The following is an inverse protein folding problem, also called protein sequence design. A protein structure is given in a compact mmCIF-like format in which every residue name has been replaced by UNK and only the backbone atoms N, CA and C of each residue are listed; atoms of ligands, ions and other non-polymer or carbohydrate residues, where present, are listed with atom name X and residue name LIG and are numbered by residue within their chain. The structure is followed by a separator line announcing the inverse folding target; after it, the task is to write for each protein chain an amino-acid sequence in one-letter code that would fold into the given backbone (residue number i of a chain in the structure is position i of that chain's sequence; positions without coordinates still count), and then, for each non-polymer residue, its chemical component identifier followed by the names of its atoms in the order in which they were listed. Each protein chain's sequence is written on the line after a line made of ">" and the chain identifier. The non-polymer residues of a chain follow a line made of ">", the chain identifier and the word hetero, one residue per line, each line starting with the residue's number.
data_IF_107062716746
#
_entry.id   IF_107062716746
#
_cell.length_a   1.000
_cell.length_b   1.000
_cell.length_c   1.000
_cell.angle_alpha   90.00
_cell.angle_beta   90.00
_cell.angle_gamma   90.00
#
_symmetry.space_group_name_H-M   'P 1'
#
loop_
_entity.id
_entity.type
_entity.pdbx_description
1 polymer ?
#
# COMPACT_ATOMS: atom_id res chain seq x y z
N UNK A 1 32.24 26.97 1.12
CA UNK A 1 31.54 25.81 0.35
C UNK A 1 30.85 25.28 1.56
N UNK A 2 29.36 24.75 1.66
CA UNK A 2 29.13 23.65 2.47
C UNK A 2 29.47 22.20 2.18
N UNK A 3 29.46 21.57 3.53
CA UNK A 3 30.88 20.32 3.51
C UNK A 3 29.90 19.66 2.88
N UNK A 4 30.81 18.74 2.00
CA UNK A 4 29.78 17.58 1.34
C UNK A 4 30.00 16.48 1.54
N UNK A 5 28.56 16.21 1.37
CA UNK A 5 28.12 14.73 2.14
C UNK A 5 29.01 13.98 1.20
N UNK A 6 30.06 13.33 2.19
CA UNK A 6 30.77 11.92 1.58
C UNK A 6 30.01 11.05 1.42
N UNK A 7 29.38 10.57 0.29
CA UNK A 7 28.79 9.33 -0.02
C UNK A 7 29.83 7.94 0.36
N UNK A 8 30.76 8.01 1.41
CA UNK A 8 31.25 6.79 1.84
C UNK A 8 30.33 6.14 2.79
N UNK A 9 31.03 4.98 2.90
CA UNK A 9 30.23 4.29 3.85
C UNK A 9 30.36 4.78 5.27
N UNK A 10 30.93 5.30 5.75
CA UNK A 10 30.73 6.24 6.91
C UNK A 10 29.68 7.31 7.46
N UNK A 11 29.93 7.87 6.12
CA UNK A 11 28.39 9.19 5.43
C UNK A 11 27.27 8.27 5.75
N UNK A 12 26.91 7.41 5.05
CA UNK A 12 25.77 6.43 5.25
C UNK A 12 25.45 5.80 6.38
N UNK A 13 26.64 5.15 6.95
CA UNK A 13 26.35 4.49 8.29
C UNK A 13 25.91 5.67 9.16
N UNK A 14 26.26 6.80 9.42
CA UNK A 14 25.81 8.38 9.95
C UNK A 14 24.76 8.87 10.02
N UNK A 15 24.10 8.49 8.85
CA UNK A 15 22.77 8.69 7.94
C UNK A 15 21.53 7.85 8.74
N UNK A 16 22.11 6.57 8.40
CA UNK A 16 21.08 5.54 9.41
C UNK A 16 21.42 5.53 10.25
N UNK A 17 22.11 5.76 11.26
CA UNK A 17 22.52 5.46 12.99
C UNK A 17 21.51 6.71 13.43
N UNK A 18 21.64 8.23 12.70
CA UNK A 18 20.95 9.42 13.10
C UNK A 18 19.47 9.06 12.56
N UNK A 19 18.89 8.69 11.35
CA UNK A 19 17.77 8.20 11.18
C UNK A 19 16.89 6.70 12.27
N UNK A 20 17.85 6.63 12.38
CA UNK A 20 17.56 5.47 13.32
C UNK A 20 17.53 5.38 14.95
N UNK A 21 18.03 6.80 15.12
CA UNK A 21 17.53 6.99 16.70
C UNK A 21 16.78 7.79 16.55
N UNK A 22 16.17 8.60 15.94
CA UNK A 22 14.07 9.65 15.56
C UNK A 22 13.60 7.95 15.35
N UNK A 23 13.48 7.40 14.76
CA UNK A 23 12.73 5.86 14.38
C UNK A 23 12.67 5.58 16.14
N UNK A 24 13.52 5.59 16.52
CA UNK A 24 13.46 4.85 17.79
C UNK A 24 12.58 5.87 19.13
N UNK A 25 12.84 7.05 18.70
CA UNK A 25 11.97 8.34 19.04
C UNK A 25 10.34 7.88 19.73
N UNK A 26 10.16 8.15 18.05
CA UNK A 26 9.13 7.89 17.69
C UNK A 26 8.16 6.43 18.39
N UNK A 27 8.77 5.23 17.94
CA UNK A 27 8.55 4.36 18.39
C UNK A 27 8.35 4.33 19.76
N UNK A 28 9.06 4.58 20.97
CA UNK A 28 9.09 5.38 22.42
C UNK A 28 7.57 5.89 22.78
N UNK A 29 7.04 6.96 22.03
CA UNK A 29 6.33 7.88 21.95
C UNK A 29 5.01 7.05 21.93
N UNK A 30 5.10 6.37 20.69
CA UNK A 30 3.80 5.78 20.34
C UNK A 30 3.81 4.07 21.61
N UNK A 31 4.93 3.70 22.05
CA UNK A 31 4.87 2.75 23.23
C UNK A 31 3.98 3.41 24.55
N UNK A 32 4.68 4.93 24.56
CA UNK A 32 4.02 4.86 25.98
C UNK A 32 2.70 5.30 25.72
N UNK A 33 2.11 6.05 24.55
CA UNK A 33 0.78 6.38 24.49
C UNK A 33 -0.15 5.06 24.44
N UNK A 34 0.58 4.09 23.86
CA UNK A 34 -0.17 2.60 24.32
C UNK A 34 -0.47 1.67 25.82
N UNK A 35 1.04 2.23 26.40
CA UNK A 35 1.15 1.44 27.59
C UNK A 35 0.43 2.19 28.20
N UNK A 36 -0.15 3.51 28.38
CA UNK A 36 -1.57 4.28 29.34
C UNK A 36 -2.69 3.26 29.30
N UNK A 37 -3.09 2.88 28.18
CA UNK A 37 -4.28 2.06 28.45
C UNK A 37 -4.12 0.39 28.33
N UNK A 38 -3.75 -0.33 29.22
CA UNK A 38 -3.76 -2.00 29.69
C UNK A 38 -4.13 -2.71 28.78
N UNK A 39 -5.56 -2.56 28.64
CA UNK A 39 -6.72 -3.01 27.54
C UNK A 39 -6.06 -2.60 25.87
N UNK A 40 -5.75 -1.60 25.74
CA UNK A 40 -5.03 -1.86 24.30
C UNK A 40 -3.72 -2.47 24.73
N UNK A 41 -2.52 -2.54 25.15
CA UNK A 41 -1.70 -3.19 25.60
C UNK A 41 -2.15 -4.42 25.14
N UNK A 42 -3.20 -5.52 25.95
CA UNK A 42 -3.26 -6.35 25.98
C UNK A 42 -4.08 -6.75 24.41
N UNK A 43 -4.81 -6.42 23.70
CA UNK A 43 -5.03 -6.50 22.63
C UNK A 43 -4.04 -6.13 21.80
N UNK A 44 -3.00 -5.22 21.38
CA UNK A 44 -2.22 -5.04 20.46
C UNK A 44 -1.36 -6.29 20.49
N UNK A 45 -0.73 -7.07 21.46
CA UNK A 45 -0.36 -8.19 22.00
C UNK A 45 -0.29 -9.27 21.33
N UNK A 46 -2.05 -9.35 21.42
CA UNK A 46 -2.79 -10.87 21.28
C UNK A 46 -2.59 -10.50 20.20
N UNK A 47 -3.27 -9.47 18.85
CA UNK A 47 -3.11 -9.65 17.65
C UNK A 47 -1.56 -9.54 17.13
N UNK A 48 -0.71 -9.13 17.46
CA UNK A 48 0.55 -9.03 17.67
C UNK A 48 1.37 -10.77 17.31
N UNK A 49 0.62 -11.69 18.25
CA UNK A 49 0.67 -12.74 18.27
C UNK A 49 -0.52 -13.86 17.35
N UNK A 50 -1.48 -13.38 17.60
CA UNK A 50 -2.71 -14.14 16.95
C UNK A 50 -2.76 -14.26 15.53
N UNK A 51 -2.31 -12.55 14.69
CA UNK A 51 -2.53 -12.40 13.60
C UNK A 51 -0.74 -13.31 12.74
N UNK A 52 0.34 -13.93 13.05
CA UNK A 52 0.97 -14.65 12.81
C UNK A 52 0.79 -15.75 12.91
N UNK A 53 0.11 -16.56 13.79
CA UNK A 53 -0.08 -18.04 14.08
C UNK A 53 -1.16 -18.45 12.85
N UNK A 54 -2.31 -17.07 12.73
CA UNK A 54 -3.03 -17.73 12.38
C UNK A 54 -3.07 -17.91 10.64
N UNK A 55 -2.14 -16.43 9.95
CA UNK A 55 -1.53 -16.26 8.34
C UNK A 55 -0.99 -17.76 8.39
N UNK A 56 0.06 -18.41 9.53
CA UNK A 56 1.00 -19.28 9.65
C UNK A 56 0.04 -20.62 9.09
N UNK A 57 -1.04 -21.05 9.73
CA UNK A 57 -1.89 -21.77 9.90
C UNK A 57 -2.81 -21.87 8.36
N UNK A 58 -3.06 -20.69 8.29
CA UNK A 58 -4.02 -20.44 6.80
C UNK A 58 -3.21 -21.08 5.25
N UNK A 59 -1.76 -20.40 5.53
CA UNK A 59 -1.15 -20.78 4.66
C UNK A 59 -0.58 -22.64 4.46
N UNK A 60 -0.67 -23.03 5.63
CA UNK A 60 -0.23 -24.31 5.75
C UNK A 60 -1.32 -24.93 5.26
N UNK A 61 -2.37 -24.82 5.60
CA UNK A 61 -3.41 -25.75 4.74
C UNK A 61 -4.44 -25.31 4.51
N UNK A 62 -4.17 -24.47 3.36
CA UNK A 62 -4.42 -23.95 2.01
C UNK A 62 -4.98 -24.72 0.99
N UNK A 63 -4.16 -25.51 0.78
CA UNK A 63 -4.64 -26.35 -0.37
C UNK A 63 -5.70 -27.44 0.02
N UNK A 64 -5.35 -28.05 1.46
CA UNK A 64 -6.72 -28.68 2.27
C UNK A 64 -7.96 -27.85 2.18
N UNK A 65 -8.05 -26.70 2.64
CA UNK A 65 -9.01 -25.61 2.96
C UNK A 65 -9.76 -25.47 1.49
N UNK A 66 -9.41 -25.31 0.28
CA UNK A 66 -9.61 -24.84 -1.36
C UNK A 66 -10.29 -26.82 -1.62
N UNK A 67 -9.07 -27.60 -1.29
CA UNK A 67 -9.86 -29.08 -1.65
C UNK A 67 -11.52 -29.38 -0.83
N UNK A 68 -11.51 -28.74 0.29
CA UNK A 68 -12.45 -29.17 0.90
C UNK A 68 -13.84 -27.73 0.27
N UNK A 69 -13.26 -26.84 0.08
CA UNK A 69 -14.10 -25.81 -0.79
C UNK A 69 -15.09 -26.20 -1.89
N UNK A 70 -13.97 -27.47 -3.00
CA UNK A 70 -14.28 -27.83 -4.45
C UNK A 70 -14.93 -28.36 -4.00
N UNK A 71 -15.69 -29.66 -2.98
CA UNK A 71 -15.66 -31.06 -2.72
C UNK A 71 -17.42 -30.34 -2.40
N UNK A 72 -17.39 -29.18 -1.87
CA UNK A 72 -18.70 -29.06 -1.31
C UNK A 72 -19.56 -28.15 -2.85
N UNK A 73 -18.81 -27.70 -3.78
CA UNK A 73 -19.41 -27.04 -5.00
C UNK A 73 -20.34 -27.95 -5.98
N UNK A 74 -21.34 -27.88 -5.95
CA UNK A 74 -22.29 -28.67 -7.11
C UNK A 74 -21.16 -29.12 -8.66
N UNK A 75 -21.34 -30.51 -8.93
CA UNK A 75 -20.33 -30.37 -9.92
C UNK A 75 -20.45 -29.41 -11.21
N UNK A 76 -21.83 -29.08 -11.70
CA UNK A 76 -22.65 -28.33 -11.87
C UNK A 76 -22.22 -26.95 -12.30
N UNK A 77 -21.43 -26.32 -10.95
CA UNK A 77 -21.24 -24.86 -11.20
C UNK A 77 -19.76 -25.25 -11.03
N UNK A 78 -18.83 -26.05 -10.33
CA UNK A 78 -17.46 -26.39 -10.61
C UNK A 78 -16.74 -25.63 -11.62
N UNK A 79 -17.18 -25.75 -13.39
CA UNK A 79 -15.85 -24.75 -14.19
C UNK A 79 -16.18 -23.44 -13.66
N UNK A 80 -17.75 -22.94 -13.68
CA UNK A 80 -17.81 -21.83 -13.39
C UNK A 80 -17.30 -20.88 -12.39
N UNK A 81 -17.17 -21.33 -11.20
CA UNK A 81 -16.80 -21.17 -9.75
C UNK A 81 -14.99 -21.26 -9.61
N UNK A 82 -14.25 -21.92 -10.50
CA UNK A 82 -13.16 -22.38 -10.83
C UNK A 82 -12.35 -21.03 -11.04
N UNK A 83 -13.34 -20.93 -12.67
CA UNK A 83 -12.57 -19.81 -13.83
C UNK A 83 -12.76 -18.74 -12.76
N UNK A 84 -14.19 -18.16 -11.94
CA UNK A 84 -13.86 -16.82 -11.30
C UNK A 84 -13.21 -16.90 -10.24
N UNK A 85 -12.91 -18.01 -9.60
CA UNK A 85 -11.31 -17.66 -8.28
C UNK A 85 -10.29 -17.92 -8.81
N UNK A 86 -10.32 -18.63 -10.13
CA UNK A 86 -8.26 -18.41 -10.84
C UNK A 86 -8.56 -17.05 -11.40
N UNK A 87 -9.58 -16.05 -11.92
CA UNK A 87 -9.57 -15.26 -12.12
C UNK A 87 -9.29 -14.20 -11.41
N UNK A 88 -9.98 -14.01 -10.09
CA UNK A 88 -9.45 -13.33 -8.70
C UNK A 88 -8.11 -13.65 -8.23
N UNK A 89 -7.70 -14.64 -8.27
CA UNK A 89 -6.21 -15.19 -7.91
C UNK A 89 -5.07 -14.60 -8.93
N UNK A 90 -5.34 -14.89 -10.18
CA UNK A 90 -4.57 -13.75 -11.09
C UNK A 90 -4.41 -12.30 -11.20
N UNK A 91 -5.76 -11.81 -10.79
CA UNK A 91 -5.66 -10.03 -10.26
C UNK A 91 -5.67 -9.54 -9.34
N UNK A 92 -5.85 -10.46 -8.45
CA UNK A 92 -5.10 -10.00 -6.89
C UNK A 92 -3.93 -10.12 -6.76
N UNK A 93 -3.28 -11.49 -7.05
CA UNK A 93 -1.63 -11.34 -7.41
C UNK A 93 -1.02 -10.29 -7.95
N UNK A 94 -1.43 -10.53 -9.40
CA UNK A 94 -0.97 -9.43 -9.81
C UNK A 94 -0.77 -7.56 -9.33
N UNK A 95 -1.90 -7.46 -8.65
CA UNK A 95 -2.42 -5.92 -8.06
C UNK A 95 -1.30 -6.17 -6.91
N UNK A 96 -1.14 -7.13 -5.88
CA UNK A 96 -0.41 -6.81 -5.12
C UNK A 96 1.14 -6.96 -5.47
N UNK A 97 1.80 -7.92 -6.10
CA UNK A 97 2.88 -8.03 -6.50
C UNK A 97 3.50 -6.37 -7.16
N UNK A 98 2.56 -5.71 -8.24
CA UNK A 98 2.72 -4.42 -8.55
C UNK A 98 2.43 -3.17 -8.14
N UNK A 99 1.94 -3.46 -6.38
CA UNK A 99 1.98 -2.45 -5.74
C UNK A 99 3.02 -2.70 -4.78
N UNK A 100 3.57 -3.61 -4.44
CA UNK A 100 5.22 -3.63 -3.71
C UNK A 100 5.55 -3.19 -4.48
N UNK A 101 5.84 -3.57 -5.93
CA UNK A 101 7.08 -2.82 -6.55
C UNK A 101 6.90 -1.74 -6.85
N UNK A 102 5.72 -0.72 -7.01
CA UNK A 102 5.45 0.83 -6.70
C UNK A 102 6.05 1.65 -5.23
N UNK A 103 5.64 0.43 -4.48
CA UNK A 103 6.33 1.26 -2.43
C UNK A 103 7.39 1.12 -3.08
N UNK A 104 8.47 0.24 -3.15
CA UNK A 104 9.76 -0.34 -3.33
C UNK A 104 10.02 1.21 -4.06
N UNK A 105 10.09 1.49 -5.61
CA UNK A 105 10.27 2.31 -6.42
C UNK A 105 10.14 3.50 -5.82
N UNK A 106 8.97 3.99 -5.42
CA UNK A 106 8.63 5.13 -4.96
C UNK A 106 9.25 5.89 -3.07
N UNK A 107 9.07 4.67 -2.81
CA UNK A 107 9.95 4.85 -1.41
C UNK A 107 11.30 5.07 -1.47
N UNK A 108 12.15 4.12 -2.21
CA UNK A 108 13.26 4.32 -2.78
C UNK A 108 13.47 6.14 -3.30
N UNK A 109 13.00 6.46 -4.32
CA UNK A 109 12.92 7.97 -5.07
C UNK A 109 12.59 9.36 -4.37
N UNK A 110 11.41 8.97 -3.42
CA UNK A 110 11.39 9.56 -2.29
C UNK A 110 12.25 10.24 -1.15
N UNK A 111 13.19 8.68 -0.54
CA UNK A 111 14.15 8.96 -0.21
C UNK A 111 15.59 9.46 -0.51
N UNK A 112 15.87 8.70 -1.75
CA UNK A 112 16.90 9.44 -2.32
C UNK A 112 16.02 11.05 -3.10
N UNK A 113 15.25 11.47 -3.54
CA UNK A 113 15.19 12.80 -3.77
C UNK A 113 15.12 14.14 -2.33
N UNK A 114 14.73 13.81 -1.43
CA UNK A 114 14.42 14.01 -0.27
C UNK A 114 16.32 14.38 0.28
N UNK A 115 17.10 13.35 0.15
CA UNK A 115 18.19 13.43 0.75
C UNK A 115 18.70 14.37 0.14
N UNK A 116 18.68 14.62 -1.82
CA UNK A 116 19.23 15.18 -2.72
C UNK A 116 18.96 17.17 -2.23
N UNK A 117 18.22 17.38 -1.67
CA UNK A 117 17.30 18.53 -1.19
C UNK A 117 17.80 18.55 0.39
N UNK A 118 18.50 17.89 0.56
CA UNK A 118 18.88 18.39 2.23
C UNK A 118 17.86 18.17 3.40
N UNK A 119 17.24 16.85 3.28
CA UNK A 119 16.29 17.07 4.36
C UNK A 119 16.43 16.05 5.47
N UNK A 120 16.80 16.34 6.54
CA UNK A 120 17.22 15.21 7.56
C UNK A 120 16.64 13.97 7.84
N UNK A 121 14.99 14.33 7.42
CA UNK A 121 14.05 12.63 7.87
C UNK A 121 13.94 12.32 6.97
N UNK A 122 14.62 12.46 5.29
CA UNK A 122 14.58 11.51 4.35
C UNK A 122 13.86 10.51 4.04
N UNK A 123 15.26 9.83 4.56
CA UNK A 123 14.88 8.07 4.73
C UNK A 123 13.30 7.92 5.42
N UNK A 124 13.24 8.49 6.72
CA UNK A 124 12.27 7.98 7.35
C UNK A 124 10.76 8.51 6.52
N UNK A 125 10.87 9.75 6.42
CA UNK A 125 9.60 10.17 5.32
C UNK A 125 9.04 9.58 3.63
N UNK A 126 10.63 9.19 2.98
CA UNK A 126 10.50 9.05 1.99
C UNK A 126 10.10 7.52 2.00
N UNK A 127 10.43 6.27 2.72
CA UNK A 127 9.93 5.29 3.33
C UNK A 127 8.98 5.17 3.48
N UNK A 128 8.38 5.83 4.47
CA UNK A 128 6.86 5.70 4.84
C UNK A 128 5.66 6.56 3.85
N UNK A 129 6.63 7.52 3.07
CA UNK A 129 5.29 8.03 2.35
C UNK A 129 5.38 6.33 0.81
N UNK A 130 6.86 5.70 1.01
CA UNK A 130 6.54 4.39 0.14
C UNK A 130 5.14 3.72 0.16
N UNK A 131 5.78 3.19 1.54
CA UNK A 131 4.86 2.47 1.93
C UNK A 131 3.42 2.55 2.12
N UNK A 132 3.06 3.90 2.57
CA UNK A 132 1.75 4.73 2.52
C UNK A 132 1.27 4.49 1.07
N UNK A 133 2.05 4.72 0.17
CA UNK A 133 1.53 4.67 -1.26
C UNK A 133 1.19 2.99 -1.72
N UNK A 134 0.84 2.22 -0.42
CA UNK A 134 -0.15 0.70 -1.08
C UNK A 134 -1.17 1.37 -1.50
N UNK A 135 -1.83 2.52 -0.92
CA UNK A 135 -3.19 2.72 -1.17
C UNK A 135 -2.56 4.49 -2.06
N UNK A 136 -3.37 4.62 -3.52
CA UNK A 136 -3.12 4.97 -4.16
C UNK A 136 -2.91 6.77 -3.50
N UNK A 137 -2.64 7.83 -3.98
CA UNK A 137 -2.29 9.13 -3.74
C UNK A 137 -2.01 9.15 -2.56
N UNK A 138 -2.49 8.53 -1.64
CA UNK A 138 -2.22 8.72 0.05
C UNK A 138 -0.69 8.95 0.24
N UNK A 139 0.39 8.29 -0.14
CA UNK A 139 1.36 8.35 0.00
C UNK A 139 1.88 9.48 -0.38
N UNK A 140 2.05 10.14 -1.40
CA UNK A 140 2.19 11.54 -1.69
C UNK A 140 1.51 12.70 -1.30
N UNK A 141 0.32 12.16 -0.48
CA UNK A 141 -0.70 13.56 0.32
C UNK A 141 0.18 13.35 1.67
N UNK A 142 0.23 12.30 1.67
CA UNK A 142 1.08 12.57 3.25
C UNK A 142 2.30 12.50 3.89
N UNK A 143 3.18 11.75 2.18
CA UNK A 143 4.64 12.34 2.22
C UNK A 143 4.89 13.42 2.15
N UNK A 144 4.04 14.19 1.14
CA UNK A 144 4.57 15.84 0.88
C UNK A 144 3.99 16.69 2.08
N UNK A 145 2.66 16.13 2.83
CA UNK A 145 2.57 17.20 3.66
C UNK A 145 3.50 16.84 5.12
N UNK A 146 4.13 15.96 5.07
CA UNK A 146 5.12 15.43 6.31
C UNK A 146 6.29 16.39 5.63
N UNK A 147 6.93 15.63 5.07
CA UNK A 147 8.04 16.34 3.95
C UNK A 147 8.33 17.86 4.01
N UNK A 148 7.37 18.74 3.93
CA UNK A 148 6.96 20.45 4.10
C UNK A 148 7.05 20.80 4.98
N UNK A 149 6.66 20.22 6.32
CA UNK A 149 6.55 20.80 7.63
C UNK A 149 8.07 20.43 7.76
N UNK A 150 8.69 19.12 8.06
CA UNK A 150 10.23 18.91 8.63
C UNK A 150 11.10 19.68 7.74
N UNK A 151 10.90 20.02 6.81
CA UNK A 151 11.85 21.28 5.64
C UNK A 151 11.58 22.19 6.54
N UNK A 152 10.39 22.92 6.53
CA UNK A 152 10.34 24.43 7.47
C UNK A 152 10.51 24.52 8.35
N UNK A 153 10.31 23.22 9.16
CA UNK A 153 11.08 23.26 10.37
C UNK A 153 12.34 23.61 10.80
N UNK A 154 12.95 22.19 9.66
CA UNK A 154 14.51 22.68 9.35
C UNK A 154 15.30 23.74 9.32
N UNK A 155 14.66 24.40 8.15
CA UNK A 155 15.42 25.98 7.70
C UNK A 155 14.63 26.80 7.93
N UNK A 156 13.70 27.20 7.91
CA UNK A 156 12.58 28.08 8.71
C UNK A 156 12.24 29.26 6.68
N UNK A 157 13.13 28.00 5.72
CA UNK A 157 13.26 29.34 4.28
C UNK A 157 11.91 28.66 3.36
N UNK A 158 11.50 29.50 2.30
CA UNK A 158 10.44 28.85 1.41
C UNK A 158 11.06 28.47 0.53
N UNK A 159 12.73 28.52 -0.30
CA UNK A 159 13.54 27.59 -1.32
C UNK A 159 13.17 26.72 -1.39
N UNK A 160 13.76 25.85 -0.16
CA UNK A 160 14.31 24.27 0.26
C UNK A 160 12.44 23.44 -0.13
N UNK A 161 11.86 24.27 0.33
CA UNK A 161 9.94 23.84 -0.29
C UNK A 161 9.49 23.31 -1.23
N UNK A 162 9.82 24.43 -2.22
CA UNK A 162 9.71 23.94 -3.63
C UNK A 162 10.56 22.87 -4.52
N UNK A 163 11.70 22.77 -4.06
CA UNK A 163 12.48 21.48 -4.09
C UNK A 163 11.76 19.99 -3.53
N UNK A 164 11.19 20.33 -2.30
CA UNK A 164 10.68 19.00 -1.73
C UNK A 164 9.28 18.89 -2.66
N UNK A 165 9.07 20.44 -3.06
CA UNK A 165 7.21 19.80 -4.02
C UNK A 165 7.13 19.33 -5.24
N UNK A 166 8.86 19.65 -5.55
CA UNK A 166 9.55 19.20 -7.01
C UNK A 166 9.62 17.62 -6.79
N UNK A 167 10.34 16.69 -6.29
CA UNK A 167 10.66 15.77 -5.55
C UNK A 167 9.13 14.97 -5.87
N UNK A 168 7.92 15.21 -4.82
CA UNK A 168 6.91 14.83 -5.00
C UNK A 168 6.19 14.78 -6.05
N UNK A 169 6.29 16.07 -6.66
CA UNK A 169 5.78 16.37 -8.29
C UNK A 169 6.49 15.46 -9.11
N UNK A 170 7.29 14.98 -9.19
CA UNK A 170 8.01 14.17 -10.14
C UNK A 170 7.67 12.44 -9.68
N UNK A 171 7.82 12.15 -8.25
CA UNK A 171 7.51 10.79 -8.08
C UNK A 171 6.11 10.84 -8.82
N UNK A 172 4.91 11.60 -8.14
CA UNK A 172 3.63 11.25 -8.69
C UNK A 172 3.42 10.78 -10.25
N UNK A 173 4.28 12.18 -11.17
CA UNK A 173 4.70 11.58 -12.67
C UNK A 173 4.93 10.00 -12.70
N UNK A 174 5.48 9.93 -11.72
CA UNK A 174 6.69 8.51 -12.27
C UNK A 174 5.58 7.78 -11.64
N UNK A 175 4.93 7.51 -10.43
CA UNK A 175 3.72 6.89 -10.28
C UNK A 175 2.49 6.59 -11.14
N UNK A 176 1.61 7.46 -11.47
CA UNK A 176 0.81 7.76 -12.85
C UNK A 176 0.89 7.60 -14.36
N UNK A 177 1.98 8.05 -14.44
CA UNK A 177 2.54 7.80 -16.19
C UNK A 177 3.60 6.55 -16.34
N UNK A 178 4.32 6.29 -15.41
CA UNK A 178 4.98 4.45 -15.67
C UNK A 178 5.27 3.60 -14.74
N UNK A 179 5.25 3.99 -13.66
CA UNK A 179 4.91 2.66 -12.49
C UNK A 179 3.50 1.64 -12.72
N UNK A 180 2.51 3.23 -12.62
CA UNK A 180 1.32 1.95 -12.48
C UNK A 180 0.54 1.55 -13.70
N UNK A 181 1.11 1.94 -14.85
CA UNK A 181 0.63 1.24 -16.27
C UNK A 181 1.55 0.30 -16.36
N UNK A 182 2.85 0.33 -15.77
CA UNK A 182 3.99 -1.22 -16.44
C UNK A 182 3.52 -2.02 -15.54
N UNK A 183 3.42 -1.93 -13.73
CA UNK A 183 3.45 -2.78 -12.81
C UNK A 183 2.45 -2.99 -12.33
N UNK A 184 1.24 -2.52 -12.20
CA UNK A 184 -0.25 -3.06 -11.69
C UNK A 184 -0.58 -3.22 -13.30
N UNK A 185 -0.77 -2.12 -14.27
CA UNK A 185 -1.65 -2.35 -15.80
C UNK A 185 -3.17 -2.30 -15.57
N UNK A 186 -3.51 -2.47 -16.66
CA UNK A 186 -5.01 -2.54 -16.74
C UNK A 186 -5.65 -3.96 -16.41
N UNK A 187 -4.57 -4.74 -15.76
CA UNK A 187 -5.34 -5.97 -15.44
C UNK A 187 -6.43 -5.76 -14.39
N UNK A 188 -6.05 -4.97 -13.45
CA UNK A 188 -7.36 -5.13 -12.80
C UNK A 188 -8.55 -4.25 -13.25
N UNK A 189 -8.97 -4.08 -14.08
CA UNK A 189 -9.37 -3.26 -15.24
C UNK A 189 -11.07 -2.35 -14.91
N UNK A 190 -10.63 -1.25 -13.36
CA UNK A 190 -10.97 -0.64 -13.35
C UNK A 190 -10.81 0.64 -13.63
N UNK A 191 -12.09 1.32 -13.30
CA UNK A 191 -12.20 2.72 -13.80
C UNK A 191 -11.71 4.04 -12.66
N UNK A 192 -11.25 4.91 -12.92
CA UNK A 192 -10.23 5.81 -11.56
C UNK A 192 -11.15 6.09 -10.91
N UNK A 193 -12.67 6.51 -10.99
CA UNK A 193 -13.74 6.95 -10.21
C UNK A 193 -14.45 5.99 -9.57
N UNK A 194 -14.24 4.26 -9.44
CA UNK A 194 -14.01 3.30 -9.42
C UNK A 194 -13.40 2.88 -8.12
N UNK A 195 -12.21 3.16 -8.26
CA UNK A 195 -11.26 3.36 -7.68
C UNK A 195 -11.45 4.03 -6.14
N UNK A 196 -11.56 5.55 -6.39
CA UNK A 196 -12.04 6.62 -5.64
C UNK A 196 -12.99 6.04 -4.61
N UNK A 197 -14.53 5.50 -5.51
CA UNK A 197 -15.36 5.32 -4.93
C UNK A 197 -15.11 3.88 -3.77
N UNK A 198 -14.71 3.11 -4.51
CA UNK A 198 -14.36 2.18 -3.45
C UNK A 198 -13.14 2.30 -2.41
N UNK A 199 -12.46 3.38 -2.21
CA UNK A 199 -12.03 3.77 -1.08
C UNK A 199 -12.38 4.70 0.08
N UNK A 200 -13.75 5.52 -0.49
CA UNK A 200 -14.61 6.10 0.06
C UNK A 200 -15.85 5.24 1.14
N UNK A 201 -15.78 4.63 0.41
CA UNK A 201 -16.71 2.91 0.78
C UNK A 201 -16.14 2.55 1.91
N UNK A 202 -15.16 1.71 1.51
CA UNK A 202 -14.17 0.88 2.17
C UNK A 202 -13.55 1.94 3.33
N UNK A 203 -13.55 3.01 3.38
CA UNK A 203 -12.73 4.19 4.76
C UNK A 203 -14.76 4.15 5.42
N UNK A 204 -15.25 4.61 5.14
CA UNK A 204 -16.61 4.76 5.55
C UNK A 204 -17.34 3.36 6.63
N UNK A 205 -16.99 2.32 6.08
CA UNK A 205 -17.69 0.94 6.44
C UNK A 205 -16.38 0.46 7.54
N UNK A 206 -15.55 0.57 7.14
CA UNK A 206 -14.26 0.01 8.21
C UNK A 206 -13.11 0.73 8.75
N UNK A 207 -12.83 1.88 8.41
CA UNK A 207 -11.87 2.70 8.42
C UNK A 207 -10.69 2.82 7.78
N UNK A 208 -9.55 2.76 8.35
CA UNK A 208 -8.16 2.52 7.60
C UNK A 208 -8.05 1.62 7.58
N UNK A 209 -8.25 0.21 7.99
CA UNK A 209 -8.59 -1.09 7.39
C UNK A 209 -9.49 -1.16 6.33
N UNK A 210 -10.52 -0.80 6.11
CA UNK A 210 -11.26 -0.67 4.63
C UNK A 210 -10.81 0.17 3.79
N UNK A 211 -10.01 1.40 4.16
CA UNK A 211 -8.79 1.82 2.98
C UNK A 211 -8.41 1.03 2.25
N UNK A 212 -7.34 0.44 3.29
CA UNK A 212 -6.44 -1.19 2.64
C UNK A 212 -6.86 -1.95 1.75
N UNK A 213 -8.22 -2.34 1.76
CA UNK A 213 -9.01 -3.82 2.00
C UNK A 213 -9.56 -2.92 0.15
N UNK A 214 -10.04 -2.16 -0.06
CA UNK A 214 -10.87 -1.31 -0.77
C UNK A 214 -10.15 -1.92 -2.00
N UNK A 215 -9.31 -1.64 -2.60
CA UNK A 215 -8.91 -1.94 -3.79
C UNK A 215 -8.69 -3.47 -4.23
N UNK A 216 -8.24 -4.53 -3.25
CA UNK A 216 -8.38 -5.75 -3.36
C UNK A 216 -9.93 -5.98 -3.73
N UNK A 217 -10.79 -5.56 -3.00
CA UNK A 217 -12.22 -6.29 -2.69
C UNK A 217 -12.76 -5.45 -4.12
N UNK A 218 -12.86 -4.56 -4.82
CA UNK A 218 -13.22 -4.05 -5.68
C UNK A 218 -12.43 -4.54 -7.32
N UNK A 219 -11.16 -5.26 -6.98
CA UNK A 219 -11.21 -6.12 -8.34
C UNK A 219 -11.60 -6.91 -7.86
N UNK A 220 -11.82 -7.99 -7.00
CA UNK A 220 -13.08 -9.05 -6.78
C UNK A 220 -14.51 -9.02 -7.01
N UNK A 221 -14.79 -7.86 -6.99
CA UNK A 221 -16.22 -7.33 -7.35
C UNK A 221 -16.37 -7.22 -8.52
N UNK A 222 -15.18 -6.53 -9.32
CA UNK A 222 -15.21 -6.26 -10.43
C UNK A 222 -15.12 -7.90 -11.57
N UNK A 223 -14.48 -8.68 -11.44
CA UNK A 223 -14.26 -10.13 -11.65
C UNK A 223 -15.65 -10.98 -11.94
N UNK A 224 -16.30 -10.45 -10.31
CA UNK A 224 -17.89 -11.39 -10.61
C UNK A 224 -18.66 -10.43 -10.91
N UNK A 225 -18.64 -9.01 -11.55
CA UNK A 225 -19.62 -8.00 -12.00
C UNK A 225 -19.49 -8.85 -13.60
N UNK A 226 -18.03 -8.91 -14.04
CA UNK A 226 -17.79 -9.49 -15.26
C UNK A 226 -18.47 -10.67 -15.55
N UNK A 227 -18.50 -11.56 -15.01
CA UNK A 227 -19.05 -13.14 -15.33
C UNK A 227 -20.34 -12.93 -15.19
N UNK A 228 -21.35 -12.38 -13.68
CA UNK A 228 -22.70 -11.93 -14.31
C UNK A 228 -23.03 -10.89 -15.49
N UNK A 229 -21.99 -10.12 -15.75
CA UNK A 229 -23.05 -9.46 -16.83
C UNK A 229 -22.66 -10.97 -18.14
N UNK A 230 -21.39 -11.62 -18.54
CA UNK A 230 -21.63 -12.69 -19.40
C UNK A 230 -22.57 -13.40 -19.19
N UNK A 231 -23.01 -13.93 -18.18
CA UNK A 231 -24.05 -15.00 -18.03
C UNK A 231 -25.33 -14.34 -18.60
N UNK A 232 -25.42 -13.38 -18.22
CA UNK A 232 -26.58 -12.22 -18.28
C UNK A 232 -27.23 -12.29 -19.42
N UNK A 233 -25.46 -12.00 -20.22
CA UNK A 233 -26.23 -11.44 -21.79
C UNK A 233 -26.42 -13.02 -22.43
N UNK A 234 -25.52 -13.83 -22.25
CA UNK A 234 -25.85 -15.15 -22.96
C UNK A 234 -26.93 -16.62 -22.28
N UNK A 235 -28.05 -15.44 -21.29
CA UNK A 235 -29.00 -15.95 -20.87
C UNK A 235 -30.21 -15.55 -21.75
N UNK A 236 -31.26 -16.78 -21.95
CA UNK A 236 -32.63 -16.88 -22.69
C UNK A 236 -33.47 -15.60 -22.18
N UNK A 237 -33.33 -14.98 -21.07
CA UNK A 237 -33.83 -13.73 -21.16
C UNK A 237 -33.44 -12.38 -21.77
N UNK A 238 -32.52 -12.72 -21.98
CA UNK A 238 -31.85 -11.03 -23.10
C UNK A 238 -32.06 -11.26 -24.43
N UNK A 239 -31.65 -12.89 -24.96
CA UNK A 239 -31.40 -12.96 -26.33
C UNK A 239 -33.13 -13.43 -27.03
N UNK A 240 -33.93 -13.08 -26.32
CA UNK A 240 -35.90 -13.20 -26.87
C UNK A 240 -35.93 -14.67 -26.90
#
# INVERSE_FOLDING_TARGET
>A
PPDGIALDAEGLKEIVAKNWSKAGDVAAALWEQVSRNGTALVTTVANLVMVPIVSFYLLRDWDDLVAWIRDVIPPRLLPSVSGIARETDEVLGSFIRGQLYVMVALGTFYSVGLMLVGLDLALVIGVGAGLVSFVPYLGTILGIAAALMAMFLQTGEWLPLLWVAMVFGVGQMLEGGVLTPILVGDKIGLHPVTVIFALMAGGQLFGFIGILVALPVAAVLAVLFRHAKRRWLDSRVYQG
#
